data_IF_917892545829
#
_entry.id   IF_917892545829
#
_cell.length_a   1.000
_cell.length_b   1.000
_cell.length_c   1.000
_cell.angle_alpha   90.00
_cell.angle_beta   90.00
_cell.angle_gamma   90.00
#
_symmetry.space_group_name_H-M   'P 1'
#
loop_
_entity.id
_entity.type
_entity.pdbx_description
1 polymer ?
#
# COMPACT_ATOMS: atom_id res chain seq x y z
N UNK A 1 -4.48 -11.72 8.41
CA UNK A 1 -6.12 -11.49 8.16
C UNK A 1 -6.74 -9.76 8.32
N UNK A 2 -7.07 -9.25 7.72
CA UNK A 2 -7.25 -8.26 8.33
C UNK A 2 -9.09 -8.23 8.51
N UNK A 3 -9.70 -8.24 9.55
CA UNK A 3 -11.29 -8.31 9.80
C UNK A 3 -11.69 -7.06 9.81
N UNK A 4 -13.07 -6.70 9.29
CA UNK A 4 -13.57 -5.61 9.36
C UNK A 4 -14.27 -5.16 10.96
N UNK A 5 -13.18 -5.55 11.71
CA UNK A 5 -14.07 -5.24 13.11
C UNK A 5 -12.59 -3.81 13.60
N UNK A 6 -12.06 -3.72 13.03
CA UNK A 6 -11.13 -2.12 13.61
C UNK A 6 -9.88 -3.39 14.50
N UNK A 7 -9.84 -4.49 14.45
CA UNK A 7 -8.38 -5.10 15.13
C UNK A 7 -7.58 -5.92 14.03
N UNK A 8 -6.67 -6.04 14.13
CA UNK A 8 -5.44 -7.16 13.36
C UNK A 8 -5.57 -8.44 14.17
N UNK A 9 -5.60 -9.85 13.51
CA UNK A 9 -5.60 -10.86 14.05
C UNK A 9 -3.76 -11.31 14.08
N UNK A 10 -3.17 -11.91 14.96
CA UNK A 10 -1.72 -12.06 14.76
C UNK A 10 -1.55 -13.15 15.58
N UNK A 11 -0.61 -14.01 14.90
CA UNK A 11 -0.44 -15.42 15.29
C UNK A 11 0.78 -15.37 16.15
N UNK A 12 1.33 -15.82 17.14
CA UNK A 12 2.20 -16.03 18.01
C UNK A 12 2.83 -17.44 17.36
N UNK A 13 3.69 -17.98 17.01
CA UNK A 13 4.12 -19.20 16.27
C UNK A 13 5.06 -19.66 17.22
N UNK A 14 5.71 -18.99 18.60
CA UNK A 14 6.44 -19.80 19.56
C UNK A 14 5.05 -20.38 20.63
N UNK A 15 4.38 -19.27 20.71
CA UNK A 15 2.82 -19.84 21.84
C UNK A 15 2.16 -20.98 21.03
N UNK A 16 2.05 -20.35 19.70
CA UNK A 16 1.21 -20.67 18.71
C UNK A 16 0.02 -20.44 19.18
N UNK A 17 -0.80 -19.25 20.08
CA UNK A 17 -1.67 -18.86 20.51
C UNK A 17 -1.93 -17.67 19.36
N UNK A 18 -3.29 -17.08 18.95
CA UNK A 18 -3.34 -15.98 18.54
C UNK A 18 -4.26 -14.71 19.51
N UNK A 19 -3.72 -13.77 18.95
CA UNK A 19 -4.10 -12.59 19.97
C UNK A 19 -4.39 -11.25 18.71
N UNK A 20 -5.03 -10.44 19.39
CA UNK A 20 -5.78 -9.66 18.69
C UNK A 20 -5.27 -7.80 18.85
N UNK A 21 -4.60 -7.59 17.91
CA UNK A 21 -4.54 -5.85 18.13
C UNK A 21 -5.25 -4.97 17.40
N UNK A 22 -5.63 -3.63 18.50
CA UNK A 22 -6.82 -2.65 18.30
C UNK A 22 -5.60 -2.24 16.76
N UNK A 23 -6.60 -1.54 16.06
CA UNK A 23 -6.34 -0.65 14.67
C UNK A 23 -5.84 0.70 15.86
N UNK A 24 -4.77 1.81 15.31
CA UNK A 24 -4.45 3.10 15.71
C UNK A 24 -6.05 3.64 15.21
N UNK A 25 -6.13 5.06 15.93
CA UNK A 25 -7.06 5.15 16.60
C UNK A 25 -8.19 6.19 14.73
N UNK A 26 -8.79 6.08 14.37
CA UNK A 26 -9.04 6.93 13.22
C UNK A 26 -9.09 5.83 12.23
N UNK A 27 -8.11 4.54 11.98
CA UNK A 27 -8.16 4.13 11.05
C UNK A 27 -9.05 2.87 11.10
N UNK A 28 -9.75 2.72 9.69
CA UNK A 28 -10.91 1.84 10.04
C UNK A 28 -10.96 1.01 8.51
N UNK A 29 -10.38 1.65 7.53
CA UNK A 29 -9.77 1.05 6.22
C UNK A 29 -9.08 1.31 5.57
N UNK A 30 -8.40 1.03 4.19
CA UNK A 30 -7.30 1.45 3.35
C UNK A 30 -6.08 1.48 4.13
N UNK A 31 -5.56 0.63 4.78
CA UNK A 31 -4.35 0.14 5.03
C UNK A 31 -3.93 -0.78 4.97
N UNK A 32 -2.15 -1.02 4.62
CA UNK A 32 -1.25 -2.57 4.88
C UNK A 32 -0.50 -2.43 6.11
N UNK A 33 -0.12 -3.34 6.55
CA UNK A 33 0.86 -3.63 7.22
C UNK A 33 2.17 -4.37 6.33
N UNK A 34 3.16 -4.08 7.12
CA UNK A 34 4.95 -3.94 6.99
C UNK A 34 5.09 -4.43 8.21
N UNK A 35 6.61 -5.73 7.94
CA UNK A 35 7.10 -5.26 9.24
C UNK A 35 8.30 -4.62 9.52
N UNK A 36 8.71 -3.83 10.67
CA UNK A 36 9.12 -3.69 10.94
C UNK A 36 10.32 -4.66 11.58
N UNK A 37 11.98 -3.67 11.20
CA UNK A 37 13.43 -3.88 11.84
C UNK A 37 13.23 -4.65 12.90
N UNK A 38 13.38 -5.51 13.38
CA UNK A 38 13.16 -6.14 14.42
C UNK A 38 12.00 -6.69 14.94
N UNK A 39 11.14 -6.86 16.14
CA UNK A 39 10.00 -7.32 16.55
C UNK A 39 8.62 -6.41 16.37
N UNK A 40 8.97 -5.39 15.41
CA UNK A 40 7.57 -5.03 15.21
C UNK A 40 6.75 -4.82 13.96
N UNK A 41 5.50 -3.90 14.00
CA UNK A 41 4.81 -4.08 12.75
C UNK A 41 4.47 -2.33 12.29
N UNK A 42 4.82 -2.28 11.28
CA UNK A 42 4.73 -0.94 10.68
C UNK A 42 3.08 -0.86 10.10
N UNK A 43 2.17 0.26 10.08
CA UNK A 43 0.65 0.20 9.55
C UNK A 43 0.42 1.02 8.50
N UNK A 44 0.57 1.32 7.45
CA UNK A 44 0.24 2.56 6.27
C UNK A 44 -0.44 2.73 5.70
N UNK A 45 -1.49 3.92 6.51
CA UNK A 45 -2.60 3.72 5.60
C UNK A 45 -2.92 5.47 5.15
N UNK A 46 -4.11 5.54 4.29
CA UNK A 46 -4.37 6.63 3.56
C UNK A 46 -5.93 7.23 3.71
N UNK A 47 -5.93 8.35 3.79
CA UNK A 47 -7.09 8.91 4.03
C UNK A 47 -7.67 9.96 3.07
N UNK A 48 -7.84 9.99 2.05
CA UNK A 48 -7.89 10.86 0.76
C UNK A 48 -6.60 10.82 0.31
N UNK A 49 -6.10 11.95 0.46
CA UNK A 49 -4.22 12.04 0.07
C UNK A 49 -3.40 11.87 1.42
N UNK A 50 -3.77 11.87 2.51
CA UNK A 50 -2.51 12.07 3.76
C UNK A 50 -2.48 10.67 3.77
N UNK A 51 -1.17 10.02 3.60
CA UNK A 51 -0.75 8.91 4.58
C UNK A 51 -0.44 9.51 5.54
N UNK A 52 -0.69 8.18 6.83
CA UNK A 52 -0.13 8.10 7.86
C UNK A 52 0.71 7.08 8.13
N UNK A 53 1.78 6.30 8.50
CA UNK A 53 2.86 5.53 9.19
C UNK A 53 2.70 5.82 10.69
N UNK A 54 2.50 4.25 11.13
CA UNK A 54 1.83 3.84 12.69
C UNK A 54 3.12 2.86 12.72
N UNK A 55 3.86 2.98 13.86
CA UNK A 55 4.58 1.81 14.35
C UNK A 55 3.91 1.19 15.75
N UNK A 56 3.80 -0.15 15.89
CA UNK A 56 3.61 -1.07 17.14
C UNK A 56 4.73 -1.26 17.39
N UNK A 57 5.32 -2.09 18.48
CA UNK A 57 6.19 -2.77 18.84
C UNK A 57 5.74 -3.97 19.66
N UNK A 58 6.37 -5.12 19.64
CA UNK A 58 6.03 -6.08 20.27
C UNK A 58 7.00 -6.23 21.74
N UNK A 59 7.41 -5.12 21.76
CA UNK A 59 8.33 -5.23 23.38
C UNK A 59 8.38 -4.21 24.00
N UNK A 60 7.38 -3.87 24.84
CA UNK A 60 7.56 -2.47 25.98
C UNK A 60 6.15 -2.30 26.28
N UNK A 61 6.38 -1.82 27.56
CA UNK A 61 4.98 -1.21 28.18
C UNK A 61 4.16 -0.54 27.78
N UNK A 62 3.37 -0.71 27.58
CA UNK A 62 1.73 -0.48 26.62
C UNK A 62 1.10 0.91 27.09
N UNK A 63 1.78 2.20 26.98
CA UNK A 63 1.23 3.67 27.48
C UNK A 63 0.85 4.31 26.44
N UNK A 64 -0.09 3.84 26.38
CA UNK A 64 -0.81 5.08 24.75
C UNK A 64 -1.66 3.74 24.02
N UNK A 65 -2.88 4.63 23.36
CA UNK A 65 -3.97 3.77 22.88
C UNK A 65 -3.47 2.75 22.13
N UNK A 66 -3.69 1.64 22.10
CA UNK A 66 -3.49 0.18 21.94
C UNK A 66 -1.85 -0.19 21.02
N UNK A 67 -1.08 0.81 21.96
CA UNK A 67 0.22 0.67 21.79
C UNK A 67 0.91 1.30 20.07
N UNK A 68 0.39 1.73 19.65
CA UNK A 68 0.84 2.11 18.21
C UNK A 68 1.04 4.03 18.33
N UNK A 69 2.38 3.80 17.82
CA UNK A 69 3.30 5.14 17.99
C UNK A 69 2.74 6.06 16.23
N UNK A 70 2.02 7.16 16.36
CA UNK A 70 2.53 7.94 15.18
C UNK A 70 3.34 8.02 14.84
N UNK A 71 4.80 7.64 13.33
CA UNK A 71 5.35 7.88 13.36
C UNK A 71 5.71 8.73 12.30
N UNK A 72 4.94 8.83 11.40
CA UNK A 72 4.75 9.62 10.23
C UNK A 72 3.52 10.03 9.28
N UNK A 73 3.31 11.68 9.05
CA UNK A 73 2.13 11.84 8.52
C UNK A 73 2.63 12.94 7.14
N UNK A 74 2.20 12.73 6.09
CA UNK A 74 1.88 13.67 5.02
C UNK A 74 1.16 13.68 4.36
N UNK A 75 0.61 14.50 3.10
CA UNK A 75 -0.08 14.96 1.96
C UNK A 75 0.72 14.44 0.70
N UNK A 76 0.63 13.27 0.30
CA UNK A 76 0.97 12.29 -1.05
C UNK A 76 1.02 13.84 -2.41
N UNK A 77 -0.50 14.45 -2.68
CA UNK A 77 -0.25 15.68 -3.40
C UNK A 77 0.53 17.14 -3.13
N UNK A 78 1.29 16.80 -1.83
CA UNK A 78 2.05 18.18 -1.78
C UNK A 78 2.85 17.55 -2.33
N UNK A 79 3.90 16.82 -1.75
CA UNK A 79 4.90 15.97 -2.24
C UNK A 79 5.38 15.98 -4.01
N UNK A 80 4.22 15.57 -4.51
CA UNK A 80 3.95 15.22 -6.02
C UNK A 80 4.10 16.72 -6.86
N UNK A 81 5.25 16.16 -7.89
CA UNK A 81 5.66 17.58 -8.25
C UNK A 81 4.19 18.36 -9.62
N UNK A 82 4.47 19.35 -9.83
CA UNK A 82 3.50 20.21 -10.59
C UNK A 82 2.73 19.65 -11.80
N UNK A 83 3.02 18.17 -12.55
CA UNK A 83 1.64 17.20 -12.80
C UNK A 83 0.69 17.22 -12.35
N UNK A 84 0.87 17.22 -10.96
CA UNK A 84 -0.47 16.27 -10.28
C UNK A 84 -1.57 16.65 -10.05
N UNK A 85 -1.45 18.96 -10.56
CA UNK A 85 -2.97 19.52 -10.18
C UNK A 85 -4.19 19.26 -10.97
N UNK A 86 -3.58 18.57 -12.22
CA UNK A 86 -5.03 18.24 -13.69
C UNK A 86 -5.53 16.58 -13.09
N UNK A 87 -5.10 16.12 -12.14
CA UNK A 87 -5.45 14.82 -11.38
C UNK A 87 -6.41 14.44 -10.75
N UNK A 88 -6.20 15.48 -9.66
CA UNK A 88 -7.26 15.73 -8.01
C UNK A 88 -8.43 16.05 -8.51
N UNK A 89 -9.35 15.93 -8.19
CA UNK A 89 -10.49 16.07 -8.09
C UNK A 89 -11.51 15.68 -6.52
N UNK A 90 -12.02 17.07 -6.20
CA UNK A 90 -12.44 16.91 -4.51
C UNK A 90 -13.68 15.47 -4.38
N UNK A 91 -13.48 14.86 -3.66
CA UNK A 91 -14.00 13.47 -2.84
C UNK A 91 -12.60 12.21 -3.71
N UNK A 92 -11.81 12.22 -4.45
CA UNK A 92 -10.78 11.29 -4.56
C UNK A 92 -10.36 11.06 -3.59
N UNK A 93 -9.82 9.49 -3.43
CA UNK A 93 -8.70 9.02 -2.51
C UNK A 93 -7.56 8.24 -2.98
N UNK A 94 -6.72 8.00 -2.53
CA UNK A 94 -5.55 6.96 -2.70
C UNK A 94 -5.77 5.21 -1.67
N UNK A 95 -6.18 4.53 -2.88
CA UNK A 95 -5.66 2.91 -2.09
C UNK A 95 -4.39 2.62 -1.67
N UNK A 96 -4.31 2.20 -0.32
CA UNK A 96 -2.97 1.59 -0.41
C UNK A 96 -2.98 0.30 -0.66
N UNK A 97 -2.10 -0.11 -1.46
CA UNK A 97 -1.90 -1.72 -2.53
C UNK A 97 -1.03 -2.74 -2.11
N UNK A 98 0.31 -1.92 -1.41
CA UNK A 98 1.28 -2.57 -1.40
C UNK A 98 1.87 -1.84 0.19
N UNK A 99 3.10 -2.18 0.88
CA UNK A 99 3.91 -1.37 1.85
C UNK A 99 5.22 -2.56 1.45
N UNK A 100 5.90 -1.46 1.22
CA UNK A 100 7.35 -2.29 1.18
C UNK A 100 8.14 -2.62 2.95
N UNK A 101 8.97 -3.38 2.87
CA UNK A 101 9.49 -3.82 4.04
C UNK A 101 9.89 -2.37 5.02
N UNK A 102 9.96 -2.82 6.28
CA UNK A 102 10.31 -1.24 7.07
C UNK A 102 9.53 0.07 6.78
N UNK A 103 8.79 -0.45 6.08
CA UNK A 103 7.56 0.69 5.56
C UNK A 103 8.28 1.87 4.67
N UNK A 104 9.41 1.47 4.03
CA UNK A 104 10.88 2.08 3.30
C UNK A 104 9.44 3.24 1.92
N UNK A 105 8.75 2.28 1.19
CA UNK A 105 7.76 2.70 0.40
C UNK A 105 6.24 1.99 0.52
N UNK A 106 5.86 2.72 -0.47
CA UNK A 106 4.36 2.39 -0.48
C UNK A 106 3.99 2.69 -2.02
N UNK A 107 2.95 1.97 -2.30
CA UNK A 107 2.27 1.64 -3.45
C UNK A 107 1.15 2.29 -3.52
N UNK A 108 0.68 2.86 -3.91
CA UNK A 108 -0.89 3.70 -3.86
C UNK A 108 -2.02 3.67 -5.21
N UNK A 109 -2.76 3.17 -4.79
CA UNK A 109 -3.91 2.85 -6.46
C UNK A 109 -4.40 4.09 -6.23
N UNK A 110 -4.86 4.90 -7.05
CA UNK A 110 -4.96 5.84 -7.72
C UNK A 110 -6.23 5.56 -9.46
N UNK A 111 -7.36 4.77 -8.13
CA UNK A 111 -8.22 3.26 -9.33
C UNK A 111 -8.95 4.13 -10.55
N UNK A 112 -9.49 5.71 -9.91
CA UNK A 112 -10.25 6.77 -11.13
C UNK A 112 -9.63 6.60 -12.45
N UNK A 113 -8.11 6.66 -12.16
CA UNK A 113 -7.37 6.72 -12.93
C UNK A 113 -6.26 5.99 -13.99
N UNK A 114 -6.57 4.36 -13.24
CA UNK A 114 -5.89 2.98 -13.53
C UNK A 114 -4.25 3.75 -13.45
N UNK A 115 -4.00 4.42 -12.40
CA UNK A 115 -2.87 5.01 -11.74
C UNK A 115 -2.23 3.92 -10.77
N UNK A 116 -0.96 3.85 -10.85
CA UNK A 116 -0.26 2.99 -10.03
C UNK A 116 1.05 4.46 -9.47
N UNK A 117 1.05 4.85 -7.98
CA UNK A 117 1.90 5.50 -7.65
C UNK A 117 2.78 4.75 -7.00
N UNK A 118 4.34 4.91 -7.02
CA UNK A 118 5.27 4.48 -6.25
C UNK A 118 5.71 5.96 -4.73
N UNK A 119 5.49 5.97 -3.69
CA UNK A 119 5.85 6.64 -2.70
C UNK A 119 7.07 5.96 -1.98
N UNK A 120 8.48 7.00 -2.02
CA UNK A 120 9.25 6.69 -0.83
C UNK A 120 8.82 7.16 0.17
N UNK A 121 8.52 6.97 1.18
CA UNK A 121 7.88 7.34 2.85
C UNK A 121 9.26 8.12 3.27
N UNK A 122 10.07 7.90 3.50
CA UNK A 122 11.19 8.76 4.19
C UNK A 122 11.72 10.02 3.30
N UNK A 123 11.99 10.07 2.05
CA UNK A 123 12.01 11.16 1.00
C UNK A 123 11.09 12.36 0.09
N UNK A 124 10.15 11.42 0.63
CA UNK A 124 8.59 11.94 0.31
C UNK A 124 8.71 11.85 -1.60
N UNK A 125 9.57 10.98 -2.28
CA UNK A 125 9.67 11.17 -3.76
C UNK A 125 8.03 9.79 -3.88
N UNK A 126 7.86 10.64 -4.83
CA UNK A 126 6.25 10.68 -5.57
C UNK A 126 6.69 9.94 -6.80
N UNK A 127 6.78 8.86 -7.52
CA UNK A 127 6.66 8.83 -8.61
C UNK A 127 5.66 7.36 -9.75
N UNK A 128 4.96 8.04 -10.89
CA UNK A 128 4.19 7.03 -11.35
C UNK A 128 4.78 6.25 -11.79
N UNK A 129 4.29 4.71 -11.49
CA UNK A 129 5.22 3.48 -11.88
C UNK A 129 4.35 2.87 -13.27
N UNK A 130 2.87 2.86 -12.92
CA UNK A 130 2.02 2.35 -13.92
C UNK A 130 1.24 2.97 -14.33
N UNK A 131 0.26 2.90 -15.64
CA UNK A 131 -0.88 3.86 -15.69
C UNK A 131 -1.44 2.54 -16.80
N UNK A 132 -2.90 2.73 -16.67
CA UNK A 132 -3.21 1.47 -17.35
C UNK A 132 -4.22 2.81 -18.64
N UNK A 133 -4.58 2.12 -19.74
CA UNK A 133 -5.29 3.21 -20.52
C UNK A 133 -6.90 2.41 -19.87
N UNK A 134 -7.33 3.93 -19.64
CA UNK A 134 -8.80 3.30 -19.39
C UNK A 134 -9.84 3.47 -20.85
N UNK A 135 -9.85 1.69 -21.10
CA UNK A 135 -11.40 1.41 -21.80
C UNK A 135 -12.64 2.61 -21.13
N UNK A 136 -13.31 2.94 -22.52
CA UNK A 136 -14.44 3.56 -22.42
C UNK A 136 -15.04 3.07 -21.54
N UNK A 137 -15.17 2.72 -20.28
CA UNK A 137 -16.07 1.90 -19.34
C UNK A 137 -16.73 3.15 -18.14
N UNK A 138 -18.18 3.55 -18.58
CA UNK A 138 -18.76 4.27 -17.91
C UNK A 138 -19.59 3.45 -16.61
N UNK A 139 -18.08 2.19 -15.97
CA UNK A 139 -18.66 1.36 -15.00
C UNK A 139 -17.83 1.29 -13.96
N UNK A 140 -16.50 2.72 -14.10
CA UNK A 140 -15.98 2.40 -12.52
C UNK A 140 -16.78 2.35 -10.98
N UNK A 141 -17.42 1.29 -10.80
CA UNK A 141 -17.41 1.18 -9.46
C UNK A 141 -16.47 1.57 -8.23
N UNK A 142 -17.04 2.74 -7.58
CA UNK A 142 -15.46 2.76 -6.49
C UNK A 142 -15.75 1.69 -5.69
N UNK A 143 -14.31 1.40 -5.51
CA UNK A 143 -13.86 0.29 -4.46
C UNK A 143 -13.72 -1.06 -5.45
N UNK A 144 -13.88 -1.44 -6.67
CA UNK A 144 -13.71 -2.84 -7.17
C UNK A 144 -12.69 -2.95 -7.95
N UNK A 145 -12.13 -1.75 -8.72
CA UNK A 145 -10.65 -1.76 -9.91
C UNK A 145 -9.73 -1.61 -8.97
N UNK A 146 -8.91 -1.83 -7.73
CA UNK A 146 -7.75 -2.60 -7.28
C UNK A 146 -7.17 -3.15 -8.37
N UNK A 147 -5.73 -2.07 -8.95
CA UNK A 147 -5.06 -2.69 -9.38
C UNK A 147 -4.23 -3.53 -8.61
N UNK A 148 -4.44 -4.96 -9.33
CA UNK A 148 -3.41 -6.18 -8.20
C UNK A 148 -1.82 -5.97 -8.44
N UNK A 149 -1.23 -5.69 -7.20
CA UNK A 149 -0.43 -6.05 -7.19
C UNK A 149 0.24 -7.20 -6.08
N UNK A 150 1.00 -8.07 -7.14
CA UNK A 150 1.50 -9.31 -6.56
C UNK A 150 3.11 -8.91 -6.23
N UNK A 151 3.69 -9.30 -5.03
CA UNK A 151 5.40 -9.50 -4.70
C UNK A 151 5.59 -10.96 -5.57
N UNK A 152 6.80 -10.90 -6.34
CA UNK A 152 6.96 -12.21 -6.39
C UNK A 152 8.56 -12.28 -5.85
N UNK A 153 9.08 -13.33 -5.47
CA UNK A 153 10.37 -13.90 -4.78
C UNK A 153 11.27 -14.65 -5.71
N UNK A 154 12.34 -14.07 -6.04
CA UNK A 154 13.39 -14.94 -6.99
C UNK A 154 14.43 -14.83 -6.56
N UNK A 155 15.39 -16.00 -6.93
CA UNK A 155 16.84 -16.09 -6.65
C UNK A 155 17.49 -15.01 -7.27
N UNK A 156 18.44 -14.31 -6.51
CA UNK A 156 19.19 -13.09 -7.07
C UNK A 156 20.53 -13.84 -7.74
N UNK A 157 20.56 -13.09 -9.26
CA UNK A 157 20.33 -12.15 -9.41
C UNK A 157 18.83 -13.30 -10.39
N UNK A 158 18.15 -12.50 -11.09
CA UNK A 158 16.81 -12.97 -11.42
C UNK A 158 16.98 -13.27 -12.53
N UNK A 159 16.67 -14.43 -13.18
CA UNK A 159 16.31 -15.26 -14.24
C UNK A 159 14.90 -15.01 -14.70
N UNK A 160 14.79 -13.96 -16.00
CA UNK A 160 13.78 -13.55 -16.41
C UNK A 160 13.24 -14.94 -17.70
N UNK A 161 12.55 -15.07 -18.09
CA UNK A 161 12.33 -16.39 -19.19
C UNK A 161 12.23 -15.63 -20.30
N UNK A 162 12.69 -16.12 -21.39
CA UNK A 162 13.17 -15.56 -22.41
C UNK A 162 11.58 -15.26 -23.26
N UNK A 163 11.45 -14.10 -23.65
CA UNK A 163 10.16 -13.73 -24.32
C UNK A 163 10.10 -14.51 -25.99
N UNK A 164 9.04 -15.19 -25.98
CA UNK A 164 8.85 -15.87 -27.07
C UNK A 164 8.28 -15.14 -27.73
N UNK A 165 9.37 -14.41 -29.04
CA UNK A 165 8.63 -14.11 -29.94
C UNK A 165 7.44 -14.63 -30.73
N UNK A 166 6.05 -14.31 -30.54
CA UNK A 166 5.11 -15.05 -31.61
C UNK A 166 5.25 -14.68 -32.85
N UNK A 167 6.26 -15.53 -33.86
CA UNK A 167 6.31 -15.32 -34.83
C UNK A 167 4.49 -14.64 -35.56
N UNK A 168 4.71 -13.92 -36.31
CA UNK A 168 3.37 -13.50 -37.04
C UNK A 168 3.72 -14.46 -38.09
N UNK A 169 3.26 -15.55 -38.25
CA UNK A 169 3.55 -16.71 -39.05
C UNK A 169 2.10 -16.86 -39.70
N UNK A 170 1.50 -16.43 -40.12
CA UNK A 170 0.15 -16.32 -41.12
C UNK A 170 0.25 -15.13 -42.07
N UNK A 171 0.90 -15.07 -43.47
CA UNK A 171 0.50 -14.94 -44.24
C UNK A 171 0.31 -16.04 -45.24
N UNK A 172 -1.10 -15.83 -46.13
CA UNK A 172 -1.65 -16.62 -47.49
C UNK A 172 -1.35 -17.90 -47.71
#
# INVERSE_FOLDING_TARGET
MVTGFGYILGLDLATSTFFTLELPVGVRSNYMLSCAEGSGIYLVSADGFHLSVWLHGMMGDNDGAGGWLLVDTFCVRCSAGRDWVWMAQDGDFLGVAAVGDNAEFVFLDYARYGVVLYVHLRSRVVEKVHEQALLDHHFIRPGMNHIPIYPFMMIWPPVFPALKNRRHDQEQ
#
